data_IF_953957886369
#
_entry.id   IF_953957886369
#
_cell.length_a   1.000
_cell.length_b   1.000
_cell.length_c   1.000
_cell.angle_alpha   90.00
_cell.angle_beta   90.00
_cell.angle_gamma   90.00
#
_symmetry.space_group_name_H-M   'P 1'
#
loop_
_entity.id
_entity.type
_entity.pdbx_description
1 polymer ?
#
# COMPACT_ATOMS: atom_id res chain seq x y z
N UNK A 1 35.27 23.10 33.13
CA UNK A 1 35.01 22.38 34.62
C UNK A 1 33.82 21.87 34.17
N UNK A 2 33.93 20.49 34.09
CA UNK A 2 33.93 19.78 35.23
C UNK A 2 32.69 19.24 35.83
N UNK A 3 31.81 18.39 35.20
CA UNK A 3 32.13 17.30 36.18
C UNK A 3 31.27 15.46 35.65
N UNK A 4 32.02 14.75 36.08
CA UNK A 4 31.94 13.31 35.57
C UNK A 4 31.00 12.75 36.67
N UNK A 5 29.58 12.24 36.63
CA UNK A 5 29.52 11.33 36.87
C UNK A 5 28.74 9.77 36.74
N UNK A 6 29.54 8.98 36.35
CA UNK A 6 28.94 7.24 35.68
C UNK A 6 27.68 6.77 36.86
N UNK A 7 26.77 6.18 36.69
CA UNK A 7 26.71 4.95 37.61
C UNK A 7 25.71 3.87 36.90
N UNK A 8 27.23 2.83 37.03
CA UNK A 8 26.71 1.68 36.63
C UNK A 8 25.61 0.94 37.89
N UNK A 9 24.84 0.12 36.80
CA UNK A 9 23.81 -1.48 37.79
C UNK A 9 23.72 -2.07 36.90
N UNK A 10 24.41 -3.22 37.16
CA UNK A 10 24.20 -4.97 36.81
C UNK A 10 23.57 -5.45 37.19
N UNK A 11 22.52 -6.10 36.53
CA UNK A 11 21.33 -7.25 36.82
C UNK A 11 20.46 -7.41 37.31
N UNK A 12 19.64 -7.81 36.23
CA UNK A 12 18.99 -9.31 36.82
C UNK A 12 18.22 -10.30 35.75
N UNK A 13 18.91 -11.28 35.03
CA UNK A 13 18.28 -12.39 34.15
C UNK A 13 17.52 -12.79 35.04
N UNK A 14 15.84 -13.56 34.95
CA UNK A 14 14.96 -14.30 35.45
C UNK A 14 14.46 -14.77 34.02
N UNK A 15 14.86 -16.28 33.96
CA UNK A 15 14.36 -17.33 33.04
C UNK A 15 13.16 -17.46 34.13
N UNK A 16 12.00 -17.61 33.30
CA UNK A 16 10.94 -17.98 33.29
C UNK A 16 10.70 -19.05 31.94
N UNK A 17 9.76 -20.12 32.44
CA UNK A 17 10.00 -21.78 32.21
C UNK A 17 8.65 -21.87 30.98
N UNK A 18 8.69 -22.70 30.37
CA UNK A 18 7.44 -23.19 28.96
C UNK A 18 6.50 -23.59 29.86
N UNK A 19 5.39 -23.49 29.85
CA UNK A 19 4.50 -23.85 30.51
C UNK A 19 3.50 -24.63 28.68
N UNK A 20 3.54 -25.58 28.12
CA UNK A 20 2.96 -26.14 27.06
C UNK A 20 1.43 -26.04 27.44
N UNK A 21 0.38 -25.61 26.86
CA UNK A 21 -0.46 -26.04 27.30
C UNK A 21 -1.35 -26.70 25.42
N UNK A 22 -1.15 -28.25 25.61
CA UNK A 22 -1.89 -28.35 24.17
C UNK A 22 -3.21 -28.16 23.88
N UNK A 23 -3.97 -28.17 22.74
CA UNK A 23 -5.14 -27.95 22.58
C UNK A 23 -5.54 -29.08 21.77
N UNK A 24 -6.15 -30.13 22.16
CA UNK A 24 -6.44 -31.23 21.48
C UNK A 24 -7.67 -31.10 20.69
N UNK A 25 -7.22 -31.44 19.39
CA UNK A 25 -8.26 -31.13 17.96
C UNK A 25 -8.62 -32.62 17.94
N UNK A 26 -9.89 -32.55 17.97
CA UNK A 26 -10.85 -33.74 17.71
C UNK A 26 -11.03 -33.79 15.95
N UNK A 27 -10.85 -34.59 15.33
CA UNK A 27 -11.30 -35.03 14.21
C UNK A 27 -12.19 -36.25 14.23
N UNK A 28 -13.33 -35.72 13.73
CA UNK A 28 -14.30 -36.15 13.01
C UNK A 28 -14.14 -37.39 11.73
N UNK A 29 -13.82 -38.87 12.14
CA UNK A 29 -13.49 -39.93 11.30
C UNK A 29 -14.90 -40.19 10.44
N UNK A 30 -14.86 -39.94 9.50
CA UNK A 30 -16.04 -40.58 8.39
C UNK A 30 -15.73 -42.32 8.13
N UNK A 31 -16.45 -43.07 9.34
CA UNK A 31 -16.41 -44.49 8.93
C UNK A 31 -17.51 -45.11 8.08
N UNK A 32 -16.98 -45.83 6.92
CA UNK A 32 -17.73 -46.48 5.80
C UNK A 32 -18.68 -47.98 6.58
N UNK A 33 -19.86 -47.78 6.25
CA UNK A 33 -20.80 -48.84 6.24
C UNK A 33 -20.45 -50.02 5.71
N UNK A 34 -20.37 -50.82 6.36
CA UNK A 34 -20.55 -52.89 5.88
C UNK A 34 -21.90 -53.15 6.90
N UNK A 35 -22.67 -53.63 5.58
CA UNK A 35 -23.87 -54.94 5.56
C UNK A 35 -23.52 -55.71 7.25
N UNK A 36 -24.38 -56.25 7.69
CA UNK A 36 -24.80 -57.98 7.23
C UNK A 36 -26.10 -57.75 8.80
N UNK A 37 -27.22 -58.04 8.17
CA UNK A 37 -28.58 -59.01 8.61
C UNK A 37 -29.26 -58.62 9.90
N UNK A 38 -30.57 -58.72 9.65
CA UNK A 38 -31.76 -58.68 10.39
C UNK A 38 -31.67 -60.13 11.15
N UNK A 39 -32.47 -59.80 12.30
CA UNK A 39 -33.91 -60.48 12.37
C UNK A 39 -34.86 -59.46 13.23
N UNK A 40 -36.49 -59.65 12.75
CA UNK A 40 -37.31 -59.50 13.43
C UNK A 40 -38.04 -58.89 13.84
N UNK A 41 -38.65 -58.15 13.29
CA UNK A 41 -40.05 -57.67 13.65
C UNK A 41 -40.93 -57.63 15.15
N UNK A 42 -40.95 -56.15 15.91
CA UNK A 42 -42.10 -55.72 16.52
C UNK A 42 -42.25 -54.25 17.04
N UNK A 43 -42.17 -53.46 16.21
CA UNK A 43 -42.38 -52.09 16.67
C UNK A 43 -42.99 -51.06 15.56
N UNK A 44 -43.50 -51.35 14.15
CA UNK A 44 -44.02 -50.39 13.20
C UNK A 44 -44.98 -49.99 13.14
N UNK A 45 -46.16 -50.52 14.53
CA UNK A 45 -47.46 -50.35 14.01
C UNK A 45 -47.54 -48.60 14.94
N UNK A 46 -46.60 -48.65 15.85
CA UNK A 46 -46.49 -47.41 16.64
C UNK A 46 -46.33 -46.08 16.42
N UNK A 47 -45.22 -46.53 15.64
CA UNK A 47 -45.01 -45.09 14.50
C UNK A 47 -45.74 -44.80 13.44
N UNK A 48 -46.39 -45.56 12.76
CA UNK A 48 -47.30 -45.27 12.03
C UNK A 48 -48.67 -44.21 12.31
N UNK A 49 -48.81 -45.02 13.85
CA UNK A 49 -50.26 -44.52 14.14
C UNK A 49 -50.16 -42.54 14.94
N UNK A 50 -49.03 -42.35 15.32
CA UNK A 50 -48.06 -41.34 16.21
C UNK A 50 -48.38 -40.14 14.95
N UNK A 51 -47.44 -40.67 13.78
CA UNK A 51 -47.61 -39.82 12.80
C UNK A 51 -48.81 -39.40 11.79
N UNK A 52 -49.84 -40.72 11.95
CA UNK A 52 -50.84 -40.62 11.16
C UNK A 52 -51.67 -39.38 12.24
N UNK A 53 -51.62 -39.49 13.40
CA UNK A 53 -52.20 -38.50 14.46
C UNK A 53 -51.73 -37.29 14.74
N UNK A 54 -50.04 -37.35 14.77
CA UNK A 54 -49.86 -35.67 14.39
C UNK A 54 -49.87 -34.88 13.44
N UNK A 55 -49.91 -35.23 11.76
CA UNK A 55 -50.63 -35.06 10.37
C UNK A 55 -51.93 -34.40 10.43
N UNK A 56 -52.75 -35.16 11.02
CA UNK A 56 -54.18 -34.83 11.66
C UNK A 56 -54.47 -33.96 12.49
N UNK A 57 -53.79 -33.92 13.31
CA UNK A 57 -53.43 -32.95 13.72
C UNK A 57 -53.23 -31.74 13.70
N UNK A 58 -52.20 -31.48 13.24
CA UNK A 58 -51.93 -30.26 12.37
C UNK A 58 -52.25 -29.86 11.28
N UNK A 59 -52.87 -30.98 10.03
CA UNK A 59 -54.25 -30.53 9.30
C UNK A 59 -55.54 -29.65 10.25
N UNK A 60 -56.07 -30.44 10.68
CA UNK A 60 -56.94 -29.86 11.38
C UNK A 60 -56.74 -28.10 12.08
N UNK A 61 -55.50 -28.55 12.28
CA UNK A 61 -55.04 -26.83 13.12
C UNK A 61 -54.86 -25.82 12.05
N UNK A 62 -54.31 -26.38 11.09
CA UNK A 62 -54.15 -25.23 9.58
C UNK A 62 -55.64 -24.99 8.96
N UNK A 63 -56.38 -25.68 8.86
CA UNK A 63 -58.27 -26.19 8.28
C UNK A 63 -58.52 -24.97 9.22
N UNK A 64 -58.57 -24.98 11.05
CA UNK A 64 -59.32 -23.96 11.64
C UNK A 64 -58.72 -22.82 11.43
N UNK A 65 -57.41 -22.63 11.08
CA UNK A 65 -56.87 -21.45 10.81
C UNK A 65 -57.20 -20.93 9.40
N UNK A 66 -57.50 -21.67 8.35
CA UNK A 66 -58.30 -20.84 7.23
C UNK A 66 -59.71 -20.52 7.21
N UNK A 67 -60.40 -21.46 8.13
CA UNK A 67 -61.66 -21.15 8.79
C UNK A 67 -61.95 -19.68 9.35
N UNK A 68 -61.05 -19.86 10.25
CA UNK A 68 -60.55 -18.73 11.01
C UNK A 68 -60.70 -16.99 10.22
N UNK A 69 -59.49 -17.12 9.12
CA UNK A 69 -58.75 -16.14 8.13
C UNK A 69 -60.22 -15.93 7.30
N UNK A 70 -60.63 -17.10 6.78
CA UNK A 70 -62.05 -16.75 6.20
C UNK A 70 -62.87 -16.14 6.73
N UNK A 71 -63.35 -16.81 7.67
CA UNK A 71 -64.30 -15.92 8.78
C UNK A 71 -64.43 -14.44 8.66
N UNK A 72 -63.19 -14.28 9.24
CA UNK A 72 -62.95 -12.93 9.89
C UNK A 72 -61.96 -11.88 8.74
N UNK A 73 -61.70 -12.54 7.38
CA UNK A 73 -60.93 -11.95 6.42
C UNK A 73 -61.27 -10.55 6.04
N UNK A 74 -62.52 -9.86 6.08
CA UNK A 74 -62.72 -8.36 6.50
C UNK A 74 -62.25 -7.65 7.74
N UNK A 75 -62.29 -8.32 8.73
CA UNK A 75 -61.78 -7.71 9.85
C UNK A 75 -60.22 -7.99 10.05
N UNK A 76 -59.78 -8.88 9.60
CA UNK A 76 -58.30 -9.11 9.16
C UNK A 76 -58.00 -7.68 8.25
N UNK A 77 -58.50 -7.59 7.28
CA UNK A 77 -57.92 -6.74 6.07
C UNK A 77 -57.96 -5.63 6.54
N UNK A 78 -59.19 -4.51 7.29
CA UNK A 78 -59.69 -4.17 8.43
C UNK A 78 -58.38 -3.82 9.15
N UNK A 79 -57.60 -4.63 9.91
CA UNK A 79 -56.71 -4.00 10.85
C UNK A 79 -55.37 -4.12 10.02
N UNK A 80 -54.92 -4.96 8.54
CA UNK A 80 -53.69 -4.66 8.10
C UNK A 80 -54.30 -2.84 7.58
N UNK A 81 -55.28 -2.62 6.94
CA UNK A 81 -55.79 -1.67 6.19
C UNK A 81 -55.50 -0.57 7.27
N UNK A 82 -55.58 -0.49 8.84
CA UNK A 82 -55.40 0.09 10.16
C UNK A 82 -53.98 0.59 10.25
N UNK A 83 -52.93 -0.66 10.23
CA UNK A 83 -51.62 -0.75 10.74
C UNK A 83 -51.22 -0.29 9.78
N UNK A 84 -51.30 -0.01 7.70
CA UNK A 84 -50.39 0.19 6.97
C UNK A 84 -51.07 1.81 7.32
N UNK A 85 -52.20 2.37 7.22
CA UNK A 85 -52.59 4.20 7.36
C UNK A 85 -51.71 4.26 8.53
N UNK A 86 -51.95 3.62 9.55
CA UNK A 86 -50.88 4.28 10.64
C UNK A 86 -49.24 4.25 10.15
N UNK A 87 -48.78 3.30 9.89
CA UNK A 87 -47.20 3.37 9.32
C UNK A 87 -47.70 4.74 8.40
N UNK A 88 -48.07 4.76 7.54
CA UNK A 88 -47.90 5.87 6.53
C UNK A 88 -48.39 7.55 7.28
N UNK A 89 -49.24 6.92 8.15
CA UNK A 89 -49.57 8.42 9.07
C UNK A 89 -48.08 9.00 9.28
N UNK A 90 -47.81 8.02 10.62
CA UNK A 90 -46.26 7.99 11.13
C UNK A 90 -45.43 8.11 10.10
N UNK A 91 -45.22 8.17 9.07
CA UNK A 91 -44.38 8.30 8.26
C UNK A 91 -44.39 9.99 7.71
N UNK A 92 -45.57 10.29 7.45
CA UNK A 92 -45.93 11.72 7.18
C UNK A 92 -45.73 12.81 8.08
N UNK A 93 -45.73 12.31 9.23
CA UNK A 93 -46.09 13.41 10.68
C UNK A 93 -44.81 12.76 11.28
N UNK A 94 -44.09 11.41 11.24
CA UNK A 94 -42.81 11.95 11.60
C UNK A 94 -41.48 12.69 11.36
N UNK A 95 -41.21 13.51 12.63
CA UNK A 95 -40.96 15.00 12.60
C UNK A 95 -39.12 15.05 12.02
N UNK A 96 -38.99 15.52 10.30
CA UNK A 96 -37.82 15.63 9.88
C UNK A 96 -36.88 15.31 11.26
N UNK A 97 -35.72 14.30 11.30
CA UNK A 97 -35.03 14.29 12.02
C UNK A 97 -33.97 15.59 12.44
N UNK A 98 -34.38 16.46 11.18
CA UNK A 98 -33.53 17.68 10.62
C UNK A 98 -34.28 18.89 11.47
N UNK A 99 -34.05 19.70 12.69
CA UNK A 99 -34.64 20.83 13.06
C UNK A 99 -34.48 21.57 11.51
N UNK A 100 -35.65 22.75 11.26
CA UNK A 100 -35.27 23.52 10.03
C UNK A 100 -36.09 24.74 11.07
N UNK A 101 -35.56 26.14 10.47
CA UNK A 101 -35.97 27.42 11.01
C UNK A 101 -37.11 27.41 10.10
N UNK A 102 -38.69 28.44 10.05
CA UNK A 102 -39.44 28.93 9.81
C UNK A 102 -39.15 29.09 7.93
N UNK A 103 -37.82 29.91 8.22
CA UNK A 103 -36.94 30.12 6.15
C UNK A 103 -36.75 28.78 5.93
N UNK A 104 -36.70 27.57 6.39
CA UNK A 104 -36.51 25.99 5.47
C UNK A 104 -34.57 26.02 5.64
N UNK A 105 -34.16 26.88 6.57
CA UNK A 105 -32.72 26.53 6.64
C UNK A 105 -32.78 25.84 8.14
N UNK A 106 -31.45 24.71 8.01
CA UNK A 106 -31.03 24.04 9.09
C UNK A 106 -30.09 23.98 9.78
N UNK A 107 -30.23 24.76 11.23
CA UNK A 107 -29.71 24.67 12.88
C UNK A 107 -28.92 23.94 13.18
N UNK A 108 -27.91 24.15 13.12
CA UNK A 108 -26.72 23.33 13.34
C UNK A 108 -26.50 23.45 15.09
N UNK A 109 -26.41 24.84 15.29
CA UNK A 109 -26.02 25.07 16.76
C UNK A 109 -26.78 26.26 17.12
N UNK A 110 -26.97 26.40 18.10
CA UNK A 110 -28.29 27.66 18.31
C UNK A 110 -27.35 28.70 19.91
N UNK A 111 -27.66 29.83 20.15
CA UNK A 111 -27.21 30.26 21.39
C UNK A 111 -28.36 31.59 21.16
N UNK A 112 -28.50 32.37 22.83
CA UNK A 112 -29.34 33.34 22.76
C UNK A 112 -29.14 34.15 21.56
N UNK A 113 -30.22 34.63 20.70
CA UNK A 113 -30.22 35.84 19.42
C UNK A 113 -29.27 35.34 18.78
N UNK A 114 -28.77 34.15 18.36
CA UNK A 114 -27.59 33.83 17.46
C UNK A 114 -27.98 32.14 16.76
N UNK A 115 -28.28 31.99 15.69
CA UNK A 115 -27.96 30.83 15.25
C UNK A 115 -27.27 30.46 14.36
N UNK A 116 -26.60 29.11 14.18
CA UNK A 116 -25.35 28.96 12.84
C UNK A 116 -25.95 27.95 12.42
N UNK A 117 -26.46 28.12 10.87
CA UNK A 117 -27.07 26.99 10.14
C UNK A 117 -25.95 26.36 9.58
N UNK A 118 -26.60 25.30 8.49
CA UNK A 118 -25.69 24.55 8.11
C UNK A 118 -25.05 25.48 6.68
N UNK A 119 -25.91 26.44 6.35
CA UNK A 119 -25.34 27.32 4.99
C UNK A 119 -24.52 27.97 5.54
N UNK A 120 -24.37 28.60 6.83
CA UNK A 120 -23.27 29.37 6.61
C UNK A 120 -22.36 28.71 7.15
N UNK A 121 -22.28 27.11 8.06
CA UNK A 121 -20.88 26.15 8.29
C UNK A 121 -20.52 25.91 6.70
N UNK A 122 -21.53 25.54 5.72
CA UNK A 122 -20.54 24.94 3.96
C UNK A 122 -19.84 26.27 4.00
N UNK A 123 -20.50 27.96 3.63
CA UNK A 123 -19.99 28.88 3.05
C UNK A 123 -18.37 28.66 3.97
N UNK A 124 -18.43 28.91 5.11
CA UNK A 124 -16.75 29.00 6.04
C UNK A 124 -15.82 27.57 5.78
N UNK A 125 -16.88 26.54 5.48
CA UNK A 125 -16.28 25.05 4.93
C UNK A 125 -15.37 25.77 3.39
N UNK A 126 -16.09 25.94 2.72
CA UNK A 126 -15.79 26.71 1.59
C UNK A 126 -14.59 27.40 1.62
N UNK A 127 -14.70 28.32 2.45
CA UNK A 127 -13.24 29.97 2.73
C UNK A 127 -12.15 28.92 2.84
N UNK A 128 -12.37 28.01 4.13
CA UNK A 128 -11.23 27.51 5.30
C UNK A 128 -10.63 26.63 4.05
N UNK A 129 -11.00 25.20 3.91
CA UNK A 129 -10.71 24.16 3.31
C UNK A 129 -10.57 23.95 1.61
N UNK A 130 -10.98 25.36 1.30
CA UNK A 130 -10.60 24.97 -0.21
C UNK A 130 -11.36 24.20 -1.12
N UNK A 131 -10.63 23.35 -2.20
CA UNK A 131 -11.14 22.25 -3.28
C UNK A 131 -10.99 21.16 -2.31
N UNK A 132 -10.12 20.81 -1.55
CA UNK A 132 -9.53 19.65 -1.37
C UNK A 132 -10.35 18.57 -0.75
N UNK A 133 -10.92 18.89 -0.45
CA UNK A 133 -12.61 18.15 0.56
C UNK A 133 -13.46 17.35 -0.96
N UNK A 134 -13.57 18.15 -1.39
CA UNK A 134 -14.46 18.11 -2.72
C UNK A 134 -13.84 17.07 -3.70
N UNK A 135 -12.41 17.36 -3.46
CA UNK A 135 -11.28 16.56 -4.79
C UNK A 135 -11.23 15.10 -4.02
N UNK A 136 -11.19 15.03 -2.50
CA UNK A 136 -10.86 13.95 -2.11
C UNK A 136 -12.33 12.79 -2.63
N UNK A 137 -13.90 13.30 -2.27
CA UNK A 137 -14.88 13.20 -2.02
C UNK A 137 -14.66 12.57 -4.03
N UNK A 138 -14.31 13.06 -4.92
CA UNK A 138 -14.56 12.73 -6.07
C UNK A 138 -13.66 11.77 -7.07
N UNK A 139 -12.38 11.88 -6.34
CA UNK A 139 -11.51 10.91 -6.62
C UNK A 139 -11.46 10.03 -6.12
N UNK A 140 -12.15 9.70 -4.89
CA UNK A 140 -12.52 8.15 -4.09
C UNK A 140 -13.48 7.60 -4.86
N UNK A 141 -14.20 8.15 -5.49
CA UNK A 141 -15.47 8.10 -6.33
C UNK A 141 -15.01 7.21 -7.41
N UNK A 142 -14.04 7.91 -8.27
CA UNK A 142 -13.21 7.56 -9.61
C UNK A 142 -12.73 6.66 -9.75
N UNK A 143 -11.61 6.64 -8.58
CA UNK A 143 -10.72 5.77 -8.24
C UNK A 143 -11.13 4.04 -7.76
N UNK A 144 -11.94 4.11 -7.16
CA UNK A 144 -12.59 2.92 -6.17
C UNK A 144 -13.20 1.96 -7.53
N UNK A 145 -13.71 2.82 -8.60
CA UNK A 145 -14.08 2.28 -9.71
C UNK A 145 -12.81 1.66 -10.77
N UNK A 146 -12.13 2.27 -10.66
CA UNK A 146 -10.23 1.70 -11.39
C UNK A 146 -9.78 0.87 -10.92
N UNK A 147 -9.76 0.70 -9.48
CA UNK A 147 -8.62 0.45 -8.45
C UNK A 147 -9.07 0.14 -7.45
N UNK A 148 -10.43 -1.15 -7.45
CA UNK A 148 -10.88 -2.04 -6.71
C UNK A 148 -10.08 -2.12 -5.40
N UNK A 149 -10.79 -2.36 -4.26
CA UNK A 149 -9.96 -3.11 -3.26
C UNK A 149 -9.29 -3.84 -3.37
N UNK A 150 -7.90 -4.72 -3.03
CA UNK A 150 -7.15 -5.48 -3.04
C UNK A 150 -6.49 -6.14 -1.39
N UNK A 151 -6.48 -7.16 -1.33
CA UNK A 151 -5.28 -8.06 -0.43
C UNK A 151 -3.60 -7.15 -0.43
N UNK A 152 -3.48 -6.87 -1.31
CA UNK A 152 -1.60 -6.02 -1.86
C UNK A 152 -1.86 -4.85 -1.15
N UNK A 153 -3.69 -4.09 -1.53
CA UNK A 153 -3.30 -2.54 -1.51
C UNK A 153 -3.59 -2.51 0.23
N UNK A 154 -4.64 -3.34 0.83
CA UNK A 154 -4.92 -3.55 2.39
C UNK A 154 -3.26 -3.45 3.17
N UNK A 155 -2.16 -4.46 2.50
CA UNK A 155 -1.09 -4.62 3.01
C UNK A 155 -0.53 -3.24 3.20
N UNK A 156 0.18 -3.12 2.03
CA UNK A 156 0.62 -1.58 1.66
C UNK A 156 0.15 -0.92 2.57
N UNK A 157 -1.34 -0.44 2.10
CA UNK A 157 -1.88 0.61 3.00
C UNK A 157 -1.14 0.26 4.74
N UNK A 158 -1.69 -0.86 5.44
CA UNK A 158 -1.27 -0.84 6.70
C UNK A 158 0.34 -0.81 7.09
N UNK A 159 0.88 -1.20 6.10
CA UNK A 159 2.41 -1.04 6.32
C UNK A 159 2.62 0.67 6.55
N UNK A 160 2.61 1.16 5.55
CA UNK A 160 2.44 2.87 5.60
C UNK A 160 1.53 3.54 6.54
N UNK A 161 0.79 3.23 7.30
CA UNK A 161 0.16 3.53 8.27
C UNK A 161 1.08 3.13 9.52
N UNK A 162 1.25 1.94 9.42
CA UNK A 162 2.29 1.58 10.77
C UNK A 162 3.69 2.64 10.53
N UNK A 163 4.53 2.65 9.27
CA UNK A 163 5.24 3.79 9.36
C UNK A 163 5.22 5.32 9.91
N UNK A 164 3.86 6.03 9.63
CA UNK A 164 4.02 7.04 10.11
C UNK A 164 3.66 6.91 11.69
N UNK A 165 2.71 5.89 12.26
CA UNK A 165 2.94 5.65 13.88
C UNK A 165 4.27 5.56 13.83
N UNK A 166 5.04 4.94 13.56
CA UNK A 166 6.33 4.56 13.99
C UNK A 166 7.35 5.99 14.24
N UNK A 167 6.89 7.23 12.84
CA UNK A 167 7.91 8.04 12.91
C UNK A 167 7.25 9.14 14.49
N UNK A 168 5.94 9.32 14.44
CA UNK A 168 5.56 10.01 15.15
C UNK A 168 5.80 9.68 16.59
N UNK A 169 5.75 8.27 16.55
CA UNK A 169 6.87 7.96 18.07
C UNK A 169 7.44 8.22 18.33
N UNK A 170 8.78 7.70 17.52
CA UNK A 170 10.01 8.06 17.77
C UNK A 170 10.50 9.50 17.70
N UNK A 171 9.77 10.47 16.95
CA UNK A 171 10.41 11.99 16.70
C UNK A 171 9.70 13.02 17.64
N UNK A 172 8.56 12.46 18.43
CA UNK A 172 7.76 13.37 19.03
C UNK A 172 6.80 12.64 20.46
N UNK A 173 6.70 11.59 20.38
CA UNK A 173 6.54 10.59 21.10
C UNK A 173 5.13 10.50 21.27
N UNK A 174 4.58 10.47 20.30
CA UNK A 174 2.83 10.68 20.07
C UNK A 174 2.39 9.12 20.08
N UNK A 175 1.49 8.55 21.22
CA UNK A 175 0.79 7.53 20.36
C UNK A 175 0.03 7.56 19.77
N UNK A 176 -0.78 6.30 18.78
CA UNK A 176 -1.51 6.25 17.81
C UNK A 176 -2.61 7.20 17.78
N UNK A 177 -3.40 7.32 19.10
CA UNK A 177 -4.67 8.27 18.84
C UNK A 177 -4.36 9.83 19.06
N UNK A 178 -3.19 10.15 19.86
CA UNK A 178 -2.17 11.73 19.32
C UNK A 178 -1.83 11.75 18.27
N UNK A 179 -1.89 10.95 17.21
CA UNK A 179 -0.92 11.28 16.06
C UNK A 179 -2.55 11.16 15.24
N UNK A 180 -3.77 10.44 15.12
CA UNK A 180 -4.88 10.75 14.32
C UNK A 180 -5.62 11.86 15.24
N UNK A 181 -5.45 12.45 16.26
CA UNK A 181 -6.02 13.75 16.68
C UNK A 181 -5.73 15.03 16.01
N UNK A 182 -4.36 14.61 16.21
CA UNK A 182 -3.33 16.02 15.66
C UNK A 182 -3.49 15.93 14.06
N UNK A 183 -3.46 14.75 13.39
CA UNK A 183 -4.05 14.84 11.93
C UNK A 183 -5.36 14.92 11.36
N UNK A 184 -6.38 15.54 12.55
CA UNK A 184 -7.66 15.41 12.13
C UNK A 184 -8.35 14.43 11.94
N UNK A 185 -7.97 13.13 12.12
CA UNK A 185 -8.55 11.43 11.76
C UNK A 185 -9.69 11.41 13.27
N UNK A 186 -10.68 11.21 12.92
CA UNK A 186 -11.71 10.86 13.86
C UNK A 186 -11.07 9.48 14.39
N UNK A 187 -10.49 8.29 13.63
CA UNK A 187 -10.42 6.99 13.78
C UNK A 187 -9.07 6.23 13.01
N UNK A 188 -9.03 5.51 13.27
CA UNK A 188 -7.66 4.94 12.51
C UNK A 188 -8.74 4.51 10.87
N UNK A 189 -9.79 3.73 11.07
CA UNK A 189 -10.31 3.36 9.73
C UNK A 189 -10.69 4.95 9.04
N UNK A 190 -10.74 6.20 9.29
CA UNK A 190 -10.97 7.26 8.76
C UNK A 190 -9.28 7.78 8.03
N UNK A 191 -8.14 7.77 8.45
CA UNK A 191 -7.02 7.62 7.71
C UNK A 191 -6.42 6.51 7.00
N UNK A 192 -6.89 5.30 7.10
CA UNK A 192 -6.81 4.06 6.17
C UNK A 192 -7.42 4.45 5.06
N UNK A 193 -8.79 4.99 5.10
CA UNK A 193 -9.64 5.55 4.15
C UNK A 193 -8.39 6.59 3.22
N UNK A 194 -7.95 7.53 3.73
CA UNK A 194 -6.97 8.69 3.10
C UNK A 194 -5.97 7.95 2.68
N UNK A 195 -5.40 6.71 3.23
CA UNK A 195 -4.16 6.29 2.61
C UNK A 195 -4.41 5.56 1.71
N UNK A 196 -5.71 4.79 1.52
CA UNK A 196 -6.28 4.16 0.52
C UNK A 196 -6.41 5.14 -0.78
N UNK A 197 -7.00 6.19 -0.56
CA UNK A 197 -7.01 7.30 -1.36
C UNK A 197 -5.90 7.98 -2.17
N UNK A 198 -4.44 7.64 -1.52
CA UNK A 198 -3.60 8.34 -1.70
C UNK A 198 -2.46 7.26 -2.95
N UNK A 199 -2.96 6.08 -1.98
CA UNK A 199 -2.56 4.88 -2.77
C UNK A 199 -3.12 4.82 -4.47
N UNK A 200 -4.41 4.87 -4.40
CA UNK A 200 -4.93 4.84 -5.84
C UNK A 200 -4.56 6.40 -6.52
N UNK A 201 -4.24 7.48 -6.17
CA UNK A 201 -3.71 8.59 -6.78
C UNK A 201 -2.28 8.52 -6.99
N UNK A 202 -1.57 7.62 -6.57
CA UNK A 202 -0.68 7.12 -7.11
C UNK A 202 -0.29 6.46 -8.35
N UNK A 203 -1.45 5.46 -7.75
CA UNK A 203 -1.09 3.82 -9.08
C UNK A 203 -2.07 4.95 -10.31
N UNK A 204 -2.85 5.78 -10.31
CA UNK A 204 -3.27 6.45 -11.84
C UNK A 204 -2.19 7.20 -12.10
N UNK A 205 -1.50 7.95 -11.52
CA UNK A 205 -0.76 8.86 -11.88
C UNK A 205 0.70 7.91 -12.39
N UNK A 206 1.33 6.63 -11.66
CA UNK A 206 1.91 5.87 -12.50
C UNK A 206 1.64 5.28 -13.89
N UNK A 207 0.46 4.99 -13.65
CA UNK A 207 0.13 4.56 -15.19
C UNK A 207 -0.44 5.41 -16.39
N UNK A 208 -0.61 6.64 -16.11
CA UNK A 208 -0.67 8.03 -16.91
C UNK A 208 0.74 8.30 -17.47
N UNK A 209 1.67 8.32 -16.35
CA UNK A 209 2.99 8.65 -16.56
C UNK A 209 3.42 7.80 -17.40
N UNK A 210 3.27 6.06 -17.55
CA UNK A 210 3.68 5.41 -18.11
C UNK A 210 3.42 4.89 -19.39
N UNK A 211 1.87 5.11 -19.63
CA UNK A 211 1.39 5.85 -21.07
C UNK A 211 1.70 7.27 -21.84
N UNK A 212 2.73 7.75 -21.44
CA UNK A 212 3.42 8.98 -22.00
C UNK A 212 5.01 8.33 -22.62
N UNK A 213 5.10 7.37 -21.99
CA UNK A 213 6.57 6.68 -22.91
C UNK A 213 6.30 6.16 -24.07
N UNK A 214 6.90 6.34 -25.17
CA UNK A 214 6.64 6.46 -26.92
C UNK A 214 7.47 4.58 -27.39
N UNK A 215 6.71 4.77 -27.89
CA UNK A 215 7.62 3.60 -28.51
C UNK A 215 9.43 3.40 -28.75
N UNK A 216 9.63 4.92 -29.47
CA UNK A 216 10.71 5.37 -29.55
C UNK A 216 11.92 5.34 -28.93
N UNK A 217 11.11 5.70 -27.63
CA UNK A 217 12.47 5.97 -26.19
C UNK A 217 12.54 4.68 -26.08
N UNK A 218 11.53 3.98 -25.85
CA UNK A 218 11.80 2.46 -25.53
C UNK A 218 12.95 1.62 -26.38
N UNK A 219 12.96 2.21 -27.50
CA UNK A 219 13.70 2.02 -28.75
C UNK A 219 14.76 1.93 -28.42
N UNK A 220 15.26 3.52 -28.39
CA UNK A 220 16.40 4.41 -27.65
C UNK A 220 16.91 3.82 -26.41
N UNK A 221 16.34 3.31 -25.37
CA UNK A 221 17.01 3.04 -24.38
C UNK A 221 17.23 1.75 -24.32
N UNK A 222 16.62 0.74 -24.70
CA UNK A 222 17.30 -0.34 -25.25
C UNK A 222 17.93 -0.27 -26.07
N UNK A 223 18.89 0.17 -26.69
CA UNK A 223 20.23 0.25 -28.07
C UNK A 223 20.89 0.56 -27.29
N UNK A 224 21.01 1.61 -26.10
CA UNK A 224 21.88 2.84 -25.73
C UNK A 224 22.36 2.22 -24.26
N UNK A 225 20.96 1.61 -23.65
CA UNK A 225 21.43 1.24 -22.00
C UNK A 225 21.76 -0.37 -21.29
N UNK A 226 20.53 -1.00 -22.37
CA UNK A 226 20.60 -2.44 -22.17
C UNK A 226 21.75 -2.60 -23.09
N UNK A 227 22.10 -4.18 -21.84
CA UNK A 227 23.29 -5.29 -22.40
C UNK A 227 23.38 -6.53 -21.23
N UNK A 228 23.64 -7.52 -21.61
CA UNK A 228 23.62 -8.72 -21.33
C UNK A 228 23.93 -8.68 -19.53
N UNK A 229 23.74 -9.07 -18.74
CA UNK A 229 23.87 -9.34 -17.59
C UNK A 229 25.44 -9.46 -17.19
N UNK A 230 26.31 -8.29 -16.42
CA UNK A 230 27.66 -8.25 -16.56
C UNK A 230 27.92 -9.48 -15.22
N UNK A 231 29.09 -10.33 -15.18
CA UNK A 231 29.34 -10.88 -14.15
C UNK A 231 31.16 -10.15 -13.50
N UNK A 232 30.98 -10.02 -12.51
CA UNK A 232 31.91 -9.35 -11.73
C UNK A 232 32.48 -9.26 -10.45
N UNK A 233 33.61 -9.18 -10.39
CA UNK A 233 34.09 -9.02 -8.80
C UNK A 233 35.05 -8.32 -8.82
N UNK A 234 35.38 -7.33 -7.03
CA UNK A 234 36.10 -6.33 -7.11
C UNK A 234 37.41 -6.47 -5.58
N UNK A 235 38.66 -5.72 -6.31
CA UNK A 235 39.12 -5.39 -4.90
C UNK A 235 38.53 -3.91 -4.78
N UNK A 236 38.49 -3.73 -3.06
CA UNK A 236 38.34 -2.35 -2.69
C UNK A 236 39.18 -2.08 -1.98
N UNK A 237 40.06 -0.99 -1.75
CA UNK A 237 40.50 0.12 -0.84
C UNK A 237 39.21 1.10 -0.54
N UNK A 238 39.05 0.88 1.14
CA UNK A 238 38.12 1.26 1.86
C UNK A 238 38.41 2.39 2.06
N UNK A 239 37.51 3.44 1.87
CA UNK A 239 37.79 5.30 2.17
C UNK A 239 36.88 5.67 2.97
N UNK A 240 36.70 5.98 4.33
CA UNK A 240 36.13 6.95 5.50
C UNK A 240 35.17 7.85 4.60
N UNK A 241 34.13 8.13 5.17
CA UNK A 241 33.51 9.23 4.44
C UNK A 241 34.26 10.43 4.97
N UNK A 242 34.65 10.56 6.06
CA UNK A 242 35.29 11.74 6.45
C UNK A 242 36.91 11.55 6.73
N UNK A 243 37.12 10.34 5.97
CA UNK A 243 39.43 10.56 5.63
C UNK A 243 39.58 11.71 5.19
N UNK A 244 40.50 12.01 5.27
CA UNK A 244 41.69 13.43 5.14
C UNK A 244 42.12 13.11 3.35
N UNK A 245 42.46 14.05 3.26
CA UNK A 245 42.92 13.93 1.56
C UNK A 245 44.34 13.21 1.03
N UNK A 246 45.16 13.03 2.81
CA UNK A 246 46.20 12.11 2.76
C UNK A 246 45.57 10.67 2.82
N UNK A 247 44.51 10.26 3.49
CA UNK A 247 43.87 9.04 3.34
C UNK A 247 43.57 8.60 2.38
N UNK A 248 43.06 9.37 1.61
CA UNK A 248 42.36 9.30 0.02
C UNK A 248 43.57 8.66 -1.13
N UNK A 249 44.70 9.93 -0.64
CA UNK A 249 45.30 9.71 -1.72
C UNK A 249 46.60 8.15 -1.48
N UNK A 250 46.57 8.02 -0.11
CA UNK A 250 47.33 6.41 0.33
C UNK A 250 46.50 5.56 -0.12
N UNK A 251 44.87 5.41 -0.27
CA UNK A 251 43.95 4.48 -0.83
C UNK A 251 44.23 4.66 -1.98
N UNK A 252 44.31 5.35 -2.87
CA UNK A 252 44.79 5.72 -4.24
C UNK A 252 45.75 5.19 -4.75
N UNK A 253 46.77 5.38 -4.20
CA UNK A 253 47.69 4.72 -4.48
C UNK A 253 48.42 3.47 -4.08
N UNK A 254 47.66 2.43 -2.93
CA UNK A 254 47.40 1.27 -3.01
C UNK A 254 46.54 0.50 -3.87
N UNK A 255 45.24 0.69 -4.18
CA UNK A 255 44.83 0.69 -5.56
C UNK A 255 45.44 0.90 -6.99
N UNK A 256 46.35 1.59 -7.30
CA UNK A 256 47.22 1.77 -8.22
C UNK A 256 48.17 0.78 -8.42
N UNK A 257 48.99 0.39 -7.03
CA UNK A 257 50.27 -0.89 -6.88
C UNK A 257 49.48 -2.16 -7.36
N UNK A 258 48.31 -2.24 -6.40
CA UNK A 258 47.20 -3.69 -6.87
C UNK A 258 47.25 -3.26 -8.18
N UNK A 259 47.04 -2.92 -8.83
CA UNK A 259 46.63 -2.82 -10.31
C UNK A 259 48.24 -3.08 -11.33
N UNK A 260 49.08 -2.84 -10.59
CA UNK A 260 50.71 -2.68 -10.99
C UNK A 260 50.94 -4.37 -10.78
N UNK A 261 50.53 -4.79 -9.62
CA UNK A 261 50.76 -6.08 -9.38
C UNK A 261 50.01 -6.84 -9.97
N UNK A 262 48.80 -6.88 -10.78
CA UNK A 262 47.91 -7.48 -11.65
C UNK A 262 48.78 -7.32 -13.44
N UNK A 263 49.14 -6.19 -13.49
CA UNK A 263 49.96 -6.16 -14.54
C UNK A 263 50.65 -6.76 -14.54
N UNK A 264 52.00 -6.92 -13.52
CA UNK A 264 53.01 -8.01 -13.55
C UNK A 264 52.99 -9.48 -13.82
N UNK A 265 51.36 -9.81 -13.78
CA UNK A 265 51.24 -11.51 -13.83
C UNK A 265 50.49 -11.87 -13.19
N UNK A 266 50.20 -11.08 -11.69
CA UNK A 266 49.68 -12.12 -10.76
C UNK A 266 48.40 -11.90 -10.71
N UNK A 267 47.57 -12.94 -10.51
CA UNK A 267 46.11 -13.51 -10.27
C UNK A 267 44.95 -12.20 -9.45
N UNK A 268 44.42 -12.20 -9.37
CA UNK A 268 43.41 -11.28 -8.27
C UNK A 268 43.35 -12.24 -7.55
N UNK A 269 43.60 -13.67 -7.15
CA UNK A 269 43.79 -14.50 -5.92
C UNK A 269 44.93 -13.88 -5.06
N UNK A 270 45.96 -14.02 -6.33
CA UNK A 270 47.42 -14.17 -5.37
C UNK A 270 47.88 -12.55 -4.86
N UNK A 271 46.86 -11.60 -5.61
CA UNK A 271 46.95 -10.26 -5.16
C UNK A 271 46.11 -10.07 -3.68
N UNK A 272 44.21 -10.57 -3.90
CA UNK A 272 44.00 -10.63 -3.11
C UNK A 272 44.47 -11.52 -1.52
N UNK A 273 45.04 -12.28 -1.40
CA UNK A 273 45.94 -13.12 -0.53
C UNK A 273 46.83 -12.46 0.43
N UNK A 274 47.76 -11.29 -0.71
CA UNK A 274 48.94 -10.37 -0.46
C UNK A 274 48.31 -9.46 0.28
N UNK A 275 46.88 -9.11 0.08
CA UNK A 275 46.64 -7.42 0.30
C UNK A 275 45.24 -7.48 1.39
N UNK A 276 45.35 -8.85 1.93
CA UNK A 276 44.00 -9.03 2.61
C UNK A 276 43.20 -8.32 3.69
N UNK A 277 44.75 -7.84 4.32
CA UNK A 277 44.68 -6.92 5.55
C UNK A 277 44.48 -5.45 5.41
N UNK A 278 44.21 -5.28 3.67
CA UNK A 278 43.84 -3.81 3.90
C UNK A 278 42.55 -3.28 2.88
N UNK A 279 42.25 -4.55 1.97
CA UNK A 279 41.41 -4.50 1.59
C UNK A 279 39.88 -5.57 1.81
N UNK A 280 38.76 -5.13 0.85
CA UNK A 280 37.80 -6.14 0.59
C UNK A 280 37.70 -6.55 -0.46
N UNK A 281 37.92 -7.95 -0.44
CA UNK A 281 37.34 -8.50 -1.89
C UNK A 281 35.92 -9.15 -2.15
N UNK A 282 35.33 -8.63 -3.23
CA UNK A 282 34.05 -8.96 -3.24
C UNK A 282 33.80 -9.64 -4.48
N UNK A 283 32.95 -10.97 -4.98
CA UNK A 283 31.81 -11.58 -6.07
C UNK A 283 30.97 -10.62 -6.10
N UNK A 284 30.42 -9.91 -6.84
CA UNK A 284 29.14 -9.30 -7.13
C UNK A 284 27.87 -10.25 -7.72
N UNK A 285 28.50 -11.43 -8.85
CA UNK A 285 27.60 -12.18 -9.76
C UNK A 285 27.39 -10.93 -11.09
N UNK A 286 26.77 -12.25 -11.59
CA UNK A 286 25.62 -10.83 -12.46
C UNK A 286 25.03 -10.12 -12.11
N UNK A 287 25.25 -8.95 -12.99
CA UNK A 287 24.66 -7.46 -12.46
C UNK A 287 23.66 -7.30 -13.80
N UNK A 288 22.44 -6.58 -13.92
CA UNK A 288 21.74 -6.16 -15.15
C UNK A 288 22.47 -4.33 -15.17
N UNK A 289 21.99 -3.82 -15.94
CA UNK A 289 22.42 -3.10 -16.96
C UNK A 289 21.49 -1.81 -15.63
N UNK A 290 20.47 -1.80 -15.12
CA UNK A 290 19.60 -1.47 -14.18
C UNK A 290 19.91 -1.62 -12.83
N UNK A 291 21.20 -1.92 -12.47
CA UNK A 291 21.95 -2.71 -10.90
C UNK A 291 21.93 -1.11 -9.88
N UNK A 292 21.76 -1.37 -9.15
CA UNK A 292 21.82 -0.45 -7.94
C UNK A 292 22.80 -0.46 -7.36
N UNK A 293 23.83 0.06 -8.32
CA UNK A 293 25.30 0.39 -8.27
C UNK A 293 25.96 2.07 -8.47
N UNK A 294 27.28 2.36 -8.09
CA UNK A 294 27.54 3.42 -8.32
C UNK A 294 27.61 3.47 -9.88
N UNK A 295 27.78 5.03 -10.58
CA UNK A 295 27.61 4.91 -12.02
C UNK A 295 29.03 4.76 -12.18
N UNK A 296 30.21 5.16 -11.63
CA UNK A 296 31.74 5.05 -11.82
C UNK A 296 31.96 3.27 -12.17
N UNK A 297 30.99 2.60 -11.35
CA UNK A 297 31.17 1.24 -11.05
C UNK A 297 30.85 0.65 -12.63
N UNK A 298 29.56 1.06 -12.61
CA UNK A 298 28.38 0.51 -13.49
C UNK A 298 29.49 1.01 -15.11
N UNK A 299 29.65 2.22 -15.02
CA UNK A 299 30.55 2.40 -16.59
C UNK A 299 31.67 1.86 -16.71
N UNK A 300 32.85 1.72 -15.59
CA UNK A 300 33.76 0.74 -15.67
C UNK A 300 33.20 -0.98 -16.27
N UNK A 301 32.17 -1.22 -15.16
CA UNK A 301 32.17 -2.95 -15.59
C UNK A 301 31.73 -3.34 -17.20
N UNK A 302 30.84 -2.15 -17.52
CA UNK A 302 30.40 -2.07 -19.26
C UNK A 302 31.72 -1.87 -20.06
N UNK A 303 32.41 -1.14 -20.12
CA UNK A 303 33.84 -1.03 -20.32
C UNK A 303 35.08 -2.15 -20.89
N UNK A 304 34.33 -2.99 -20.01
CA UNK A 304 35.87 -3.92 -19.88
C UNK A 304 35.53 -5.15 -20.95
N UNK A 305 36.74 -5.51 -21.03
CA UNK A 305 36.21 -7.43 -22.34
C UNK A 305 36.67 -7.87 -21.06
N UNK A 306 35.76 -9.06 -21.39
CA UNK A 306 35.65 -10.28 -20.54
C UNK A 306 37.20 -10.65 -19.89
N UNK A 307 37.23 -11.42 -19.06
CA UNK A 307 38.73 -11.47 -18.27
C UNK A 307 39.42 -10.79 -18.43
N UNK A 308 39.21 -9.25 -17.83
CA UNK A 308 39.84 -8.01 -17.77
C UNK A 308 39.36 -7.24 -16.70
N UNK A 309 40.34 -6.56 -15.92
CA UNK A 309 40.01 -5.45 -15.02
C UNK A 309 40.50 -4.31 -15.10
N UNK A 310 40.13 -2.88 -14.60
CA UNK A 310 40.07 -1.89 -14.85
C UNK A 310 41.81 -1.72 -14.58
N UNK A 311 42.03 -0.64 -15.50
CA UNK A 311 43.70 0.07 -15.80
C UNK A 311 43.91 1.03 -14.68
N UNK A 312 42.81 1.46 -14.02
CA UNK A 312 42.74 2.69 -12.92
C UNK A 312 41.85 2.70 -11.88
N UNK A 313 42.16 3.05 -10.95
CA UNK A 313 41.18 2.74 -9.94
C UNK A 313 39.88 3.50 -9.79
N UNK A 314 38.72 2.98 -9.98
CA UNK A 314 37.20 3.46 -10.03
C UNK A 314 37.15 3.94 -8.49
N UNK A 315 36.84 5.00 -8.73
CA UNK A 315 36.45 5.88 -7.28
C UNK A 315 34.72 6.05 -6.51
N UNK A 316 34.78 5.05 -5.66
CA UNK A 316 33.16 5.56 -5.43
C UNK A 316 33.20 6.26 -4.27
N UNK A 317 31.80 5.88 -3.62
CA UNK A 317 31.68 6.73 -1.74
C UNK A 317 32.38 5.42 -1.32
N UNK A 318 32.42 4.07 -1.67
CA UNK A 318 33.19 3.11 -0.87
C UNK A 318 34.96 3.75 -0.39
N UNK A 319 35.18 4.04 -1.47
CA UNK A 319 36.96 4.04 -1.57
C UNK A 319 37.13 4.12 -3.07
N UNK A 320 38.31 3.00 -3.20
CA UNK A 320 38.81 3.21 -4.76
C UNK A 320 38.61 1.25 -5.18
N UNK A 321 37.91 1.46 -6.35
CA UNK A 321 37.92 -0.12 -6.59
C UNK A 321 38.81 -1.22 -7.75
N UNK A 322 39.35 -2.26 -8.03
CA UNK A 322 39.58 -2.31 -8.44
C UNK A 322 38.56 -3.37 -9.33
N UNK A 323 38.21 -3.46 -10.77
CA UNK A 323 36.87 -4.20 -10.58
C UNK A 323 37.27 -5.13 -12.04
N UNK A 324 37.20 -6.53 -11.86
CA UNK A 324 37.27 -7.45 -12.93
C UNK A 324 36.00 -8.03 -13.24
N UNK A 325 35.47 -7.82 -14.79
CA UNK A 325 35.02 -8.61 -15.38
C UNK A 325 34.89 -9.96 -16.22
N UNK A 326 34.40 -10.88 -15.49
CA UNK A 326 34.71 -12.56 -15.67
C UNK A 326 33.78 -13.11 -16.45
N UNK A 327 32.79 -12.40 -17.26
CA UNK A 327 32.15 -12.95 -17.97
C UNK A 327 30.60 -11.71 -18.52
N UNK A 328 29.94 -12.28 -19.52
CA UNK A 328 28.63 -11.26 -19.60
C UNK A 328 27.92 -11.98 -20.68
N UNK A 329 26.42 -11.97 -20.16
CA UNK A 329 25.22 -12.49 -20.77
C UNK A 329 25.30 -12.32 -22.28
N UNK A 330 24.54 -12.91 -22.95
CA UNK A 330 23.73 -11.98 -24.29
C UNK A 330 22.89 -11.20 -23.98
N UNK A 331 22.59 -9.87 -24.34
CA UNK A 331 21.98 -9.14 -24.29
C UNK A 331 20.50 -9.24 -24.34
N UNK A 332 19.33 -9.49 -23.55
CA UNK A 332 17.88 -9.83 -23.54
C UNK A 332 16.99 -9.37 -24.57
N UNK A 333 16.21 -10.21 -24.54
CA UNK A 333 15.24 -9.74 -25.99
C UNK A 333 14.65 -8.32 -25.56
N UNK A 334 14.24 -7.38 -26.37
CA UNK A 334 13.39 -5.98 -26.30
C UNK A 334 11.85 -6.69 -25.36
N UNK A 335 11.27 -7.39 -25.64
CA UNK A 335 10.40 -7.74 -25.25
C UNK A 335 10.12 -8.20 -23.36
N UNK A 336 11.58 -8.76 -23.53
CA UNK A 336 11.38 -9.44 -22.03
C UNK A 336 11.93 -8.67 -21.08
N UNK A 337 12.56 -7.07 -21.10
CA UNK A 337 12.75 -6.15 -20.57
C UNK A 337 11.93 -4.84 -20.63
N UNK A 338 10.97 -4.79 -22.08
CA UNK A 338 9.89 -3.92 -22.09
C UNK A 338 9.51 -3.32 -20.73
N UNK A 339 8.69 -3.84 -20.22
CA UNK A 339 7.61 -3.68 -19.11
C UNK A 339 9.12 -2.85 -18.27
N UNK A 340 10.04 -2.88 -17.62
CA UNK A 340 10.97 -2.74 -16.69
C UNK A 340 11.44 -1.41 -17.68
N UNK A 341 11.90 -1.07 -18.95
CA UNK A 341 11.97 0.21 -19.73
C UNK A 341 10.83 0.94 -19.72
N UNK A 342 9.84 0.41 -19.46
CA UNK A 342 8.55 1.92 -19.15
C UNK A 342 8.81 2.24 -17.90
N UNK A 343 9.35 1.04 -17.36
CA UNK A 343 8.97 1.65 -15.61
C UNK A 343 10.05 2.38 -15.47
N UNK A 344 11.10 2.49 -15.29
CA UNK A 344 12.57 3.24 -15.33
C UNK A 344 12.14 4.40 -16.32
N UNK A 345 11.71 5.00 -17.36
CA UNK A 345 11.54 6.09 -18.11
C UNK A 345 10.46 6.93 -18.01
N UNK A 346 9.32 6.21 -17.31
CA UNK A 346 8.11 6.73 -16.49
C UNK A 346 8.62 7.55 -15.57
N UNK A 347 9.37 6.81 -13.98
CA UNK A 347 10.72 7.48 -13.01
C UNK A 347 11.06 8.55 -13.56
N UNK A 348 12.03 8.14 -14.64
CA UNK A 348 12.50 9.28 -15.09
C UNK A 348 11.60 10.32 -15.58
N UNK A 349 10.54 10.24 -16.27
CA UNK A 349 10.05 11.81 -16.80
C UNK A 349 9.21 11.84 -15.10
N UNK A 350 8.56 11.31 -14.29
CA UNK A 350 7.96 11.31 -13.14
C UNK A 350 9.07 12.55 -12.42
N UNK A 351 10.32 12.52 -12.60
CA UNK A 351 11.33 13.09 -11.70
C UNK A 351 11.83 14.26 -12.32
N UNK A 352 11.93 14.22 -13.99
CA UNK A 352 11.87 15.63 -14.33
C UNK A 352 10.88 16.59 -14.03
N UNK A 353 9.24 15.96 -13.85
CA UNK A 353 8.67 16.97 -14.35
C UNK A 353 7.50 16.31 -13.26
N UNK A 354 8.00 16.95 -12.18
CA UNK A 354 6.87 16.36 -10.98
C UNK A 354 5.49 17.34 -10.88
N UNK A 355 4.84 18.17 -11.74
CA UNK A 355 3.42 18.56 -12.44
C UNK A 355 3.13 17.10 -13.04
N UNK A 356 3.13 16.37 -12.99
CA UNK A 356 2.93 15.18 -13.89
C UNK A 356 1.61 14.49 -13.20
N UNK A 357 2.12 14.15 -11.88
CA UNK A 357 1.01 13.97 -10.94
C UNK A 357 -0.19 14.62 -11.41
N UNK A 358 -0.35 15.74 -10.87
CA UNK A 358 -1.48 16.80 -10.68
C UNK A 358 -2.08 17.12 -12.25
N UNK A 359 -1.39 16.77 -13.44
CA UNK A 359 -1.68 16.91 -14.49
C UNK A 359 -2.85 15.13 -14.87
N UNK A 360 -2.20 14.52 -14.44
CA UNK A 360 -2.70 13.00 -14.54
C UNK A 360 -4.11 13.27 -13.86
N UNK A 361 -4.33 13.90 -12.51
CA UNK A 361 -5.41 14.10 -11.45
C UNK A 361 -6.59 14.95 -12.32
N UNK A 362 -6.11 15.91 -12.80
CA UNK A 362 -7.11 16.84 -13.84
C UNK A 362 -7.42 16.11 -14.94
N UNK A 363 -6.55 15.40 -15.65
CA UNK A 363 -7.03 14.56 -16.58
C UNK A 363 -7.77 13.49 -16.67
N UNK A 364 -7.98 12.53 -15.35
CA UNK A 364 -8.70 11.94 -14.61
C UNK A 364 -9.99 12.28 -14.56
N UNK A 365 -9.93 13.48 -13.76
CA UNK A 365 -11.12 14.36 -13.37
C UNK A 365 -12.07 15.03 -14.89
N UNK A 366 -11.30 15.46 -15.70
CA UNK A 366 -11.74 15.99 -16.74
C UNK A 366 -12.17 14.84 -17.39
N UNK A 367 -11.90 13.43 -17.51
CA UNK A 367 -12.43 12.54 -18.57
C UNK A 367 -13.67 11.69 -17.66
N UNK A 368 -14.27 12.03 -16.41
CA UNK A 368 -14.76 11.62 -16.03
C UNK A 368 -16.06 12.52 -15.97
N UNK A 369 -15.80 13.59 -16.29
CA UNK A 369 -16.71 14.77 -16.65
C UNK A 369 -17.40 15.81 -15.63
N UNK A 370 -16.72 16.20 -14.60
CA UNK A 370 -15.81 16.95 -13.48
C UNK A 370 -17.31 18.60 -14.33
N UNK A 371 -17.67 18.78 -13.48
CA UNK A 371 -18.46 20.03 -13.48
C UNK A 371 -19.21 20.49 -12.19
N UNK A 372 -18.66 21.56 -12.18
CA UNK A 372 -18.78 22.34 -10.77
C UNK A 372 -19.94 23.62 -11.04
N UNK A 373 -20.99 23.23 -10.41
CA UNK A 373 -22.52 24.28 -9.78
C UNK A 373 -22.11 25.15 -8.78
N UNK A 374 -21.15 25.18 -8.54
CA UNK A 374 -20.85 26.78 -7.31
C UNK A 374 -19.46 26.84 -7.84
N UNK A 375 -19.76 28.55 -8.24
CA UNK A 375 -18.64 29.09 -9.27
C UNK A 375 -17.22 29.47 -8.09
N UNK A 376 -17.32 29.49 -6.99
CA UNK A 376 -16.04 29.66 -6.28
C UNK A 376 -15.37 28.50 -5.81
N UNK A 377 -15.69 27.22 -5.92
CA UNK A 377 -15.17 26.35 -5.65
C UNK A 377 -14.86 25.77 -7.03
N UNK A 378 -15.05 26.43 -8.36
CA UNK A 378 -14.66 26.26 -9.64
C UNK A 378 -13.52 27.18 -9.59
N UNK A 379 -13.46 28.22 -9.35
CA UNK A 379 -12.82 29.77 -9.16
C UNK A 379 -11.21 28.53 -8.50
N UNK A 380 -11.40 28.38 -7.08
CA UNK A 380 -10.18 27.49 -6.85
C UNK A 380 -9.85 26.28 -7.43
N UNK A 381 -10.67 25.57 -7.48
CA UNK A 381 -10.22 24.49 -8.75
C UNK A 381 -9.51 24.75 -9.76
N UNK A 382 -9.86 25.72 -10.44
CA UNK A 382 -8.76 26.48 -11.69
C UNK A 382 -7.81 27.47 -11.18
N UNK A 383 -7.28 28.10 -10.10
CA UNK A 383 -6.22 28.75 -9.58
C UNK A 383 -5.43 27.32 -9.13
N UNK A 384 -6.51 26.59 -8.08
CA UNK A 384 -5.30 25.28 -7.94
C UNK A 384 -4.49 24.73 -8.66
N UNK A 385 -5.12 24.40 -9.85
CA UNK A 385 -4.64 23.72 -11.06
C UNK A 385 -3.82 24.47 -12.25
N UNK A 386 -3.74 25.99 -11.78
CA UNK A 386 -2.59 26.58 -12.76
C UNK A 386 -1.55 26.50 -11.75
N UNK A 387 -1.09 26.11 -10.42
CA UNK A 387 0.20 26.21 -10.49
C UNK A 387 0.99 25.19 -10.83
N UNK A 388 0.57 24.28 -11.96
CA UNK A 388 0.64 22.72 -12.40
C UNK A 388 0.60 23.08 -13.98
N UNK A 389 0.08 23.89 -14.37
CA UNK A 389 -0.42 23.68 -16.04
C UNK A 389 1.01 24.65 -16.52
#
# INVERSE_FOLDING_TARGET
>A
MANKKQNTSKKNVKKVENTKTENKKETKKVETVKETKTPKTKKVEDVTVKEKITKKNNDDKIFKFFEFVDKYRMAIYGLVAGILLTIFVVIIIWPDRIAQLEDGTEPVAEIDGYTVTADMLYEDMKAVYSVSLLLDEIDTKILEEKYPETDEMNDEVASEAENYYNIYESYYGYTKEQFLASNGFTSEASFLQYLKLQYRRNKYSEDYVKSLVTDKEIEEYYEDEVYGDINTKHILVKVDSDATDEEKTEAENLAKEIISKLDEGKTFDEVKEEYKDQITYEELGYKSYNASLESAYMTEMESLANDSYSKTPVKTSYGYHVVYRIDQKTKPELEEVKDEIIETLAEEKSSEDTNLYYIALDKMRTEAGLTFHDTVLESKYNTYMSEYK
#
